data_IF_987073673923
#
_entry.id   IF_987073673923
#
_cell.length_a   1.000
_cell.length_b   1.000
_cell.length_c   1.000
_cell.angle_alpha   90.00
_cell.angle_beta   90.00
_cell.angle_gamma   90.00
#
_symmetry.space_group_name_H-M   'P 1'
#
loop_
_entity.id
_entity.type
_entity.pdbx_description
1 polymer ?
#
# COMPACT_ATOMS: atom_id res chain seq x y z
N UNK A 1 -10.72 30.28 8.79
CA UNK A 1 -9.85 29.53 9.09
C UNK A 1 -8.63 29.49 8.04
N UNK A 2 -7.55 28.88 7.54
CA UNK A 2 -6.65 28.83 6.65
C UNK A 2 -7.68 28.03 5.64
N UNK A 3 -7.62 28.11 3.94
CA UNK A 3 -7.75 27.30 3.45
C UNK A 3 -7.64 25.83 3.20
N UNK A 4 -6.26 25.43 3.40
CA UNK A 4 -6.32 23.77 3.34
C UNK A 4 -7.02 23.39 4.85
N UNK A 5 -7.36 23.47 5.78
CA UNK A 5 -8.52 23.01 6.61
C UNK A 5 -9.98 22.79 6.16
N UNK A 6 -10.15 24.39 5.49
CA UNK A 6 -11.41 24.12 4.51
C UNK A 6 -11.09 23.31 3.40
N UNK A 7 -10.67 22.85 2.64
CA UNK A 7 -10.51 21.82 1.69
C UNK A 7 -10.51 20.48 2.36
N UNK A 8 -10.15 20.13 3.51
CA UNK A 8 -10.44 18.94 4.15
C UNK A 8 -11.66 18.92 4.37
N UNK A 9 -12.67 20.00 5.11
CA UNK A 9 -13.92 20.01 5.46
C UNK A 9 -14.82 19.35 4.12
N UNK A 10 -13.73 20.00 2.87
CA UNK A 10 -14.86 19.52 1.01
C UNK A 10 -14.93 18.31 1.03
N UNK A 11 -13.58 17.76 1.17
CA UNK A 11 -13.50 16.08 1.07
C UNK A 11 -14.71 15.55 1.67
N UNK A 12 -14.67 15.48 3.16
CA UNK A 12 -14.64 15.07 3.87
C UNK A 12 -16.56 15.41 3.72
N UNK A 13 -17.30 16.37 3.19
CA UNK A 13 -18.76 16.65 2.84
C UNK A 13 -19.07 15.81 1.86
N UNK A 14 -17.71 15.39 0.96
CA UNK A 14 -18.50 14.25 -0.24
C UNK A 14 -18.74 12.68 0.41
N UNK A 15 -18.06 12.57 1.25
CA UNK A 15 -17.89 11.35 1.51
C UNK A 15 -18.86 10.97 2.85
N UNK A 16 -18.74 11.92 4.14
CA UNK A 16 -19.72 11.70 4.84
C UNK A 16 -20.71 12.99 5.24
N UNK A 17 -21.66 13.24 5.85
CA UNK A 17 -22.24 13.94 6.83
C UNK A 17 -21.42 15.12 7.60
N UNK A 18 -21.19 16.03 7.28
CA UNK A 18 -20.63 17.14 7.88
C UNK A 18 -21.35 17.25 9.37
N UNK A 19 -20.70 17.81 10.17
CA UNK A 19 -21.92 17.96 11.87
C UNK A 19 -22.80 20.01 11.19
N UNK A 20 -23.51 20.41 11.79
CA UNK A 20 -23.81 21.59 11.78
C UNK A 20 -22.53 22.94 11.71
N UNK A 21 -21.50 22.50 12.73
CA UNK A 21 -21.01 23.49 13.27
C UNK A 21 -19.45 23.41 11.74
N UNK A 22 -19.33 22.24 11.32
CA UNK A 22 -18.23 21.84 10.52
C UNK A 22 -19.04 22.57 9.15
N UNK A 23 -20.54 22.27 8.83
CA UNK A 23 -20.89 23.24 7.83
C UNK A 23 -20.65 24.80 7.66
N UNK A 24 -21.55 24.90 8.94
CA UNK A 24 -21.11 26.81 8.74
C UNK A 24 -20.12 27.18 8.62
N UNK A 25 -19.31 26.88 9.14
CA UNK A 25 -17.50 27.14 9.00
C UNK A 25 -17.44 26.89 7.55
N UNK A 26 -17.30 26.28 6.78
CA UNK A 26 -16.83 25.75 5.30
C UNK A 26 -18.54 27.14 4.87
N UNK A 27 -18.96 26.97 4.54
CA UNK A 27 -19.85 28.17 3.75
C UNK A 27 -19.57 29.42 4.28
N UNK A 28 -19.33 29.64 5.56
CA UNK A 28 -18.42 31.19 6.05
C UNK A 28 -17.53 31.20 4.54
N UNK A 29 -16.63 30.37 5.02
CA UNK A 29 -15.26 30.21 3.89
C UNK A 29 -15.00 30.70 2.51
N UNK A 30 -16.73 29.50 2.13
CA UNK A 30 -16.59 29.68 0.76
C UNK A 30 -17.11 31.04 -0.32
N UNK A 31 -18.34 31.60 0.98
CA UNK A 31 -18.49 32.98 0.64
C UNK A 31 -17.44 34.00 0.40
N UNK A 32 -16.25 33.73 0.86
CA UNK A 32 -14.73 35.27 1.40
C UNK A 32 -13.69 34.39 0.39
N UNK A 33 -13.21 33.22 -0.12
CA UNK A 33 -12.14 32.76 -0.56
C UNK A 33 -13.00 31.62 -2.29
N UNK A 34 -12.05 32.43 -3.13
CA UNK A 34 -12.79 32.15 -4.37
C UNK A 34 -12.61 30.60 -4.36
N UNK A 35 -11.05 30.27 -4.39
CA UNK A 35 -10.11 29.55 -5.24
C UNK A 35 -10.90 28.09 -3.92
N UNK A 36 -11.22 28.36 -2.95
CA UNK A 36 -11.89 27.15 -2.08
C UNK A 36 -13.25 27.26 -2.87
N UNK A 37 -14.06 27.66 -3.03
CA UNK A 37 -15.23 27.79 -4.17
C UNK A 37 -15.48 26.96 -5.24
N UNK A 38 -14.37 27.71 -6.12
CA UNK A 38 -14.29 26.90 -7.11
C UNK A 38 -13.96 25.34 -6.87
N UNK A 39 -12.96 25.17 -6.28
CA UNK A 39 -12.63 23.42 -5.83
C UNK A 39 -13.65 23.07 -4.97
N UNK A 40 -14.89 23.32 -4.55
CA UNK A 40 -16.17 22.87 -3.86
C UNK A 40 -16.68 22.49 -5.35
N UNK A 41 -17.12 23.72 -6.01
CA UNK A 41 -17.74 23.55 -7.63
C UNK A 41 -17.28 22.51 -8.68
N UNK A 42 -16.33 22.33 -8.84
CA UNK A 42 -15.73 21.51 -9.33
C UNK A 42 -15.76 19.72 -8.96
N UNK A 43 -15.49 19.87 -7.69
CA UNK A 43 -15.63 18.73 -7.45
C UNK A 43 -17.16 18.02 -6.76
N UNK A 44 -18.09 19.11 -6.59
CA UNK A 44 -19.51 18.43 -6.59
C UNK A 44 -19.79 18.16 -7.98
N UNK A 45 -19.73 18.87 -9.05
CA UNK A 45 -19.83 18.39 -10.15
C UNK A 45 -19.29 17.34 -10.96
N UNK A 46 -18.36 16.88 -10.39
CA UNK A 46 -17.28 15.35 -10.75
C UNK A 46 -19.15 14.07 -9.97
N UNK A 47 -19.11 14.56 -8.90
CA UNK A 47 -19.50 13.55 -7.92
C UNK A 47 -20.70 13.36 -8.30
N UNK A 48 -21.51 15.10 -8.87
CA UNK A 48 -22.66 15.15 -9.42
C UNK A 48 -23.16 13.65 -11.15
N UNK A 49 -22.23 14.02 -11.74
CA UNK A 49 -22.05 13.60 -12.94
C UNK A 49 -21.26 11.52 -13.11
N UNK A 50 -20.64 11.19 -11.55
CA UNK A 50 -20.46 9.94 -11.22
C UNK A 50 -21.25 9.01 -12.05
N UNK A 51 -22.54 9.14 -11.30
CA UNK A 51 -23.84 8.17 -11.52
C UNK A 51 -24.63 7.63 -13.15
N UNK A 52 -23.75 8.94 -14.23
CA UNK A 52 -24.00 8.92 -15.47
C UNK A 52 -23.11 8.13 -15.98
N UNK A 53 -22.05 7.41 -14.95
CA UNK A 53 -21.07 6.21 -16.22
C UNK A 53 -21.60 5.06 -16.07
N UNK A 54 -21.29 3.98 -17.15
CA UNK A 54 -21.64 2.94 -17.21
C UNK A 54 -21.53 2.06 -16.23
N UNK A 55 -22.48 1.28 -15.86
CA UNK A 55 -22.32 0.49 -14.71
C UNK A 55 -21.85 -0.80 -14.63
N UNK A 56 -20.59 -0.95 -14.24
CA UNK A 56 -20.13 -1.60 -14.15
C UNK A 56 -19.98 -3.42 -12.89
N UNK A 57 -20.81 -4.00 -13.81
CA UNK A 57 -21.27 -5.08 -12.57
C UNK A 57 -19.60 -5.91 -12.31
N UNK A 58 -19.78 -5.93 -10.94
CA UNK A 58 -18.55 -7.06 -10.43
C UNK A 58 -18.87 -8.28 -10.89
N UNK A 59 -17.69 -9.13 -11.12
CA UNK A 59 -17.80 -10.21 -11.22
C UNK A 59 -18.58 -11.07 -10.24
N UNK A 60 -19.64 -11.90 -10.37
CA UNK A 60 -20.27 -12.59 -9.22
C UNK A 60 -19.42 -13.63 -8.32
N UNK A 61 -17.86 -14.05 -8.35
CA UNK A 61 -17.21 -13.91 -7.65
C UNK A 61 -16.65 -13.59 -6.39
N UNK A 62 -16.70 -12.19 -6.69
CA UNK A 62 -16.20 -11.25 -5.86
C UNK A 62 -17.08 -11.14 -4.90
N UNK A 63 -18.67 -11.12 -4.93
CA UNK A 63 -19.50 -11.14 -3.95
C UNK A 63 -19.13 -11.97 -3.13
N UNK A 64 -18.74 -13.20 -3.42
CA UNK A 64 -18.82 -14.71 -2.75
C UNK A 64 -17.41 -14.10 -1.84
N UNK A 65 -16.51 -13.82 -2.35
CA UNK A 65 -15.32 -13.44 -1.66
C UNK A 65 -15.41 -12.66 -0.79
N UNK A 66 -16.36 -11.37 -1.02
CA UNK A 66 -17.09 -10.13 -0.08
C UNK A 66 -17.56 -11.15 1.41
N UNK A 67 -18.92 -11.61 1.13
CA UNK A 67 -19.50 -12.26 1.76
C UNK A 67 -18.97 -13.31 2.70
N UNK A 68 -17.93 -14.55 2.37
CA UNK A 68 -17.07 -15.15 2.98
C UNK A 68 -15.99 -14.34 4.12
N UNK A 69 -15.23 -13.07 3.35
CA UNK A 69 -14.89 -12.34 4.50
C UNK A 69 -15.54 -11.71 5.58
N UNK A 70 -16.66 -11.08 5.65
CA UNK A 70 -17.80 -10.58 5.93
C UNK A 70 -17.86 -11.51 7.49
N UNK A 71 -18.22 -12.85 7.17
CA UNK A 71 -18.74 -14.03 7.94
C UNK A 71 -17.46 -13.76 8.80
N UNK A 72 -15.92 -14.09 8.24
CA UNK A 72 -15.15 -14.42 8.93
C UNK A 72 -14.99 -13.44 9.66
N UNK A 73 -15.55 -11.89 9.64
CA UNK A 73 -15.05 -11.43 10.36
C UNK A 73 -16.04 -10.47 12.03
N UNK A 74 -17.64 -11.49 11.42
CA UNK A 74 -18.55 -12.20 12.57
C UNK A 74 -18.01 -13.21 13.29
N UNK A 75 -17.68 -13.91 12.92
CA UNK A 75 -16.91 -14.95 13.90
C UNK A 75 -15.29 -15.15 14.48
N UNK A 76 -14.90 -13.64 14.04
CA UNK A 76 -13.73 -13.65 15.10
C UNK A 76 -14.37 -12.56 16.17
N UNK A 77 -13.97 -12.86 17.46
CA UNK A 77 -14.03 -12.13 18.41
C UNK A 77 -13.34 -10.61 17.93
N UNK A 78 -14.34 -9.30 17.77
CA UNK A 78 -13.70 -8.37 17.58
C UNK A 78 -12.85 -8.26 18.42
N UNK A 79 -11.41 -7.36 18.29
CA UNK A 79 -10.63 -7.35 19.42
C UNK A 79 -10.88 -6.52 20.64
N UNK A 80 -11.30 -7.54 21.65
CA UNK A 80 -11.66 -7.23 22.49
C UNK A 80 -10.55 -6.49 23.36
N UNK A 81 -10.46 -5.08 23.32
CA UNK A 81 -9.40 -4.68 24.19
C UNK A 81 -9.33 -5.25 25.25
N UNK A 82 -8.65 -5.63 25.94
CA UNK A 82 -8.60 -6.89 27.45
C UNK A 82 -9.06 -5.87 28.36
N UNK A 83 -10.75 -6.51 28.75
CA UNK A 83 -12.29 -6.12 29.54
C UNK A 83 -10.97 -6.34 31.11
N UNK A 84 -10.75 -4.75 31.24
CA UNK A 84 -10.39 -4.37 32.51
C UNK A 84 -10.36 -5.89 33.61
N UNK A 85 -9.44 -6.76 34.27
CA UNK A 85 -9.61 -7.48 35.31
C UNK A 85 -10.31 -6.70 36.45
N UNK A 86 -11.29 -7.46 36.92
CA UNK A 86 -12.30 -7.16 37.97
C UNK A 86 -11.87 -8.04 38.52
N UNK A 87 -10.24 -7.32 39.60
CA UNK A 87 -9.95 -7.83 40.87
C UNK A 87 -10.72 -7.86 41.89
N UNK A 88 -11.30 -8.51 42.44
CA UNK A 88 -12.56 -8.39 43.78
C UNK A 88 -11.02 -8.34 44.84
N UNK A 89 -10.93 -7.23 44.74
CA UNK A 89 -9.77 -6.95 46.42
C UNK A 89 -10.92 -7.07 47.60
N UNK A 90 -10.35 -7.81 48.67
CA UNK A 90 -10.76 -8.03 49.68
C UNK A 90 -10.88 -6.56 50.35
N UNK A 91 -11.51 -6.10 51.32
CA UNK A 91 -11.26 -4.55 51.82
C UNK A 91 -10.49 -4.89 52.73
N UNK A 92 -9.35 -4.99 52.81
CA UNK A 92 -7.87 -4.91 54.36
C UNK A 92 -7.63 -3.65 54.41
N UNK A 93 -7.66 -2.88 55.28
CA UNK A 93 -6.81 -1.41 55.22
C UNK A 93 -7.21 -0.11 55.28
N UNK A 94 -7.74 0.24 55.56
CA UNK A 94 -8.23 1.62 55.33
C UNK A 94 -7.08 3.45 55.27
N UNK A 95 -5.89 2.65 56.45
CA UNK A 95 -5.51 3.98 56.68
C UNK A 95 -4.19 3.95 55.65
N UNK A 96 -3.87 3.39 54.34
CA UNK A 96 -2.60 3.38 53.76
C UNK A 96 -3.29 3.55 52.46
N UNK A 97 -3.96 3.98 52.36
CA UNK A 97 -4.37 4.06 50.61
C UNK A 97 -4.03 4.63 49.95
N UNK A 98 -3.25 5.62 50.21
CA UNK A 98 -2.95 6.85 49.58
C UNK A 98 -1.61 6.39 49.11
N UNK A 99 -0.53 6.32 50.71
CA UNK A 99 0.97 5.83 50.42
C UNK A 99 1.36 4.83 49.30
N UNK A 100 0.29 4.04 49.44
CA UNK A 100 0.97 2.91 48.54
C UNK A 100 0.69 2.85 47.29
N UNK A 101 -0.43 3.64 47.05
CA UNK A 101 -1.04 3.82 45.68
C UNK A 101 -0.03 4.56 45.00
N UNK A 102 0.42 5.94 45.82
CA UNK A 102 1.44 6.58 44.98
C UNK A 102 2.69 5.79 44.47
N UNK A 103 3.22 5.36 45.54
CA UNK A 103 4.38 4.30 45.32
C UNK A 103 4.46 3.32 44.04
N UNK A 104 3.15 2.61 43.78
CA UNK A 104 2.43 2.18 42.44
C UNK A 104 2.45 2.84 41.59
N UNK A 105 2.08 3.86 41.64
CA UNK A 105 1.94 4.60 40.16
C UNK A 105 3.02 5.11 39.74
N UNK A 106 4.27 5.70 40.50
CA UNK A 106 5.53 5.95 39.65
C UNK A 106 6.23 4.92 39.38
N UNK A 107 6.24 3.58 39.96
CA UNK A 107 7.09 2.71 39.31
C UNK A 107 6.44 1.48 38.57
N UNK A 108 4.77 2.16 37.89
CA UNK A 108 4.13 2.26 36.65
C UNK A 108 4.50 2.91 35.87
N UNK A 109 4.60 3.87 36.16
CA UNK A 109 4.99 5.10 34.64
C UNK A 109 6.59 4.90 34.71
N UNK A 110 7.65 4.33 35.69
CA UNK A 110 8.77 4.09 35.18
C UNK A 110 9.02 3.01 34.53
N UNK A 111 8.33 1.89 35.12
CA UNK A 111 8.26 0.75 33.90
C UNK A 111 7.43 0.92 32.41
N UNK A 112 6.44 1.88 32.62
CA UNK A 112 6.30 2.02 31.23
C UNK A 112 6.86 3.10 30.63
N UNK A 113 7.51 4.36 31.01
CA UNK A 113 8.71 4.93 29.98
C UNK A 113 9.55 3.87 30.12
N UNK A 114 10.37 3.10 30.38
CA UNK A 114 11.28 2.30 30.19
C UNK A 114 10.62 1.07 29.21
N UNK A 115 9.75 0.28 29.33
CA UNK A 115 9.42 -0.26 28.57
C UNK A 115 8.31 0.11 26.77
N UNK A 116 7.90 1.34 27.47
CA UNK A 116 6.98 1.67 26.08
C UNK A 116 7.43 3.48 25.90
N UNK A 117 8.29 4.04 26.28
CA UNK A 117 9.32 5.07 25.66
C UNK A 117 9.72 4.83 24.43
N UNK A 118 10.91 3.76 24.04
CA UNK A 118 11.11 3.63 22.49
C UNK A 118 10.35 3.59 21.47
N UNK A 119 8.99 3.54 21.84
CA UNK A 119 7.92 3.07 21.17
C UNK A 119 7.23 3.77 20.70
N UNK A 120 6.90 5.57 21.90
CA UNK A 120 6.23 6.85 21.56
C UNK A 120 6.83 7.47 21.26
N UNK A 121 7.94 7.60 20.56
CA UNK A 121 9.04 8.53 19.66
C UNK A 121 8.29 9.17 18.82
N UNK A 122 8.49 10.53 18.07
CA UNK A 122 7.68 10.67 16.80
C UNK A 122 9.00 10.14 16.25
N UNK A 123 8.12 9.49 15.23
CA UNK A 123 8.53 8.45 14.16
C UNK A 123 9.76 8.97 13.13
N UNK A 124 10.59 9.43 13.83
CA UNK A 124 12.15 9.05 13.15
C UNK A 124 11.73 7.81 12.25
N UNK A 125 11.43 7.85 11.14
CA UNK A 125 12.16 6.87 9.80
C UNK A 125 13.60 6.89 10.39
N UNK A 126 13.85 5.71 10.82
CA UNK A 126 15.40 5.31 10.67
C UNK A 126 15.54 4.77 9.09
N UNK A 127 16.71 5.72 8.81
CA UNK A 127 16.98 5.54 7.02
C UNK A 127 17.40 4.43 7.06
N UNK A 128 17.60 3.75 7.97
CA UNK A 128 18.12 1.99 7.41
C UNK A 128 17.48 1.01 7.27
N UNK A 129 16.00 1.36 8.26
CA UNK A 129 14.76 0.94 8.28
C UNK A 129 13.66 0.95 6.83
N UNK A 130 13.69 2.46 6.04
CA UNK A 130 13.46 2.58 4.84
C UNK A 130 13.80 1.67 3.72
N UNK A 131 15.57 2.30 3.80
CA UNK A 131 16.48 1.44 3.06
C UNK A 131 15.84 -0.44 2.69
N UNK A 132 15.71 -0.78 4.00
CA UNK A 132 15.49 -2.40 3.84
C UNK A 132 14.63 -2.49 3.24
N UNK A 133 13.42 -1.64 3.71
CA UNK A 133 12.02 -1.97 3.12
C UNK A 133 11.86 -1.49 1.45
N UNK A 134 12.64 -1.00 1.20
CA UNK A 134 12.86 -0.81 -0.24
C UNK A 134 13.59 -1.56 -0.99
N UNK A 135 14.51 -2.54 -0.65
CA UNK A 135 15.41 -3.71 -1.04
C UNK A 135 14.19 -4.47 -0.44
N UNK A 136 13.84 -5.11 -0.31
CA UNK A 136 12.90 -5.81 0.40
C UNK A 136 11.48 -6.21 -1.20
N UNK A 137 11.42 -4.87 -1.29
CA UNK A 137 10.25 -4.69 -2.22
C UNK A 137 10.51 -4.84 -3.39
N UNK A 138 12.07 -4.21 -3.43
CA UNK A 138 12.69 -4.87 -5.50
C UNK A 138 12.75 -6.35 -5.34
N UNK A 139 13.09 -6.62 -4.08
CA UNK A 139 13.59 -8.32 -4.31
C UNK A 139 12.35 -9.24 -4.60
N UNK A 140 11.17 -8.39 -3.89
CA UNK A 140 9.96 -8.86 -4.35
C UNK A 140 9.58 -9.04 -5.42
N UNK A 141 9.32 -7.62 -6.31
CA UNK A 141 9.49 -7.03 -7.33
C UNK A 141 9.89 -8.15 -8.75
N UNK A 142 11.28 -8.47 -8.93
CA UNK A 142 12.45 -9.21 -8.92
C UNK A 142 11.92 -10.68 -9.42
N UNK A 143 11.46 -11.30 -8.00
CA UNK A 143 10.75 -12.58 -8.18
C UNK A 143 9.32 -12.57 -9.06
N UNK A 144 8.34 -11.86 -9.16
CA UNK A 144 7.45 -11.75 -10.08
C UNK A 144 7.80 -11.61 -11.29
N UNK A 145 8.79 -10.44 -11.51
CA UNK A 145 9.39 -10.79 -13.39
C UNK A 145 9.92 -12.30 -14.03
N UNK A 146 10.96 -12.63 -13.17
CA UNK A 146 11.39 -13.82 -13.04
C UNK A 146 10.07 -14.97 -13.67
N UNK A 147 9.51 -14.74 -12.74
CA UNK A 147 7.63 -15.88 -13.18
C UNK A 147 7.11 -15.19 -14.46
N UNK A 148 7.28 -14.45 -14.79
CA UNK A 148 6.25 -13.31 -15.85
C UNK A 148 7.49 -14.18 -17.03
N UNK A 149 8.87 -13.84 -17.00
CA UNK A 149 9.79 -14.12 -18.33
C UNK A 149 9.55 -15.72 -18.36
N UNK A 150 9.78 -16.62 -17.30
CA UNK A 150 9.68 -18.31 -17.34
C UNK A 150 8.27 -18.42 -17.98
N UNK A 151 6.96 -17.67 -17.76
CA UNK A 151 5.87 -18.30 -18.21
C UNK A 151 5.57 -17.70 -20.01
N UNK A 152 6.22 -16.47 -20.56
CA UNK A 152 6.32 -16.15 -21.45
C UNK A 152 7.08 -16.80 -22.49
N UNK A 153 8.38 -17.41 -21.60
CA UNK A 153 9.24 -18.14 -22.73
C UNK A 153 8.93 -19.23 -23.07
N UNK A 154 7.96 -20.45 -21.86
CA UNK A 154 7.39 -21.12 -22.18
C UNK A 154 6.32 -21.11 -23.14
N UNK A 155 5.53 -20.29 -23.66
CA UNK A 155 4.47 -19.61 -24.29
C UNK A 155 5.52 -19.81 -25.44
N UNK A 156 6.23 -18.99 -25.77
CA UNK A 156 6.97 -18.89 -26.93
C UNK A 156 7.06 -19.63 -27.97
N UNK A 157 8.34 -20.77 -26.89
CA UNK A 157 8.72 -22.09 -26.83
C UNK A 157 8.00 -22.90 -27.56
N UNK A 158 6.52 -23.10 -27.33
CA UNK A 158 5.45 -23.59 -27.90
C UNK A 158 5.34 -23.11 -28.82
N UNK A 159 4.94 -21.77 -29.58
CA UNK A 159 4.83 -20.85 -30.57
C UNK A 159 6.06 -20.90 -31.49
N UNK A 160 7.36 -20.86 -31.35
CA UNK A 160 8.25 -20.67 -32.12
C UNK A 160 8.45 -21.78 -33.35
N UNK A 161 7.51 -22.79 -33.24
CA UNK A 161 7.69 -23.50 -34.72
C UNK A 161 6.78 -22.88 -35.77
N UNK A 162 5.87 -22.10 -35.70
CA UNK A 162 5.12 -21.35 -36.16
C UNK A 162 5.74 -19.75 -37.24
N UNK A 163 6.90 -19.52 -36.17
CA UNK A 163 7.64 -18.42 -37.07
C UNK A 163 8.26 -18.07 -38.04
N UNK A 164 8.62 -17.22 -38.85
CA UNK A 164 9.23 -16.96 -39.76
C UNK A 164 10.72 -17.19 -39.32
N UNK A 165 11.56 -17.66 -39.65
CA UNK A 165 13.12 -18.49 -39.03
C UNK A 165 14.04 -17.17 -39.41
N UNK A 166 13.97 -16.19 -40.39
CA UNK A 166 14.59 -14.81 -40.59
C UNK A 166 13.87 -13.60 -39.16
N UNK A 167 13.07 -13.68 -39.07
CA UNK A 167 12.28 -13.03 -37.56
C UNK A 167 12.65 -13.69 -36.37
N UNK A 168 12.42 -14.98 -36.43
CA UNK A 168 13.02 -15.88 -35.34
C UNK A 168 14.65 -15.30 -34.73
N UNK A 169 15.34 -15.21 -36.08
CA UNK A 169 16.69 -15.29 -35.29
C UNK A 169 16.75 -14.14 -35.22
N UNK A 170 16.40 -12.67 -35.50
CA UNK A 170 16.61 -11.34 -34.91
C UNK A 170 16.56 -11.08 -33.70
N UNK A 171 15.05 -11.81 -33.22
CA UNK A 171 14.16 -11.62 -31.76
C UNK A 171 15.25 -12.62 -30.97
N UNK A 172 15.89 -13.80 -31.50
CA UNK A 172 16.84 -14.32 -30.39
C UNK A 172 18.06 -13.90 -30.01
N UNK A 173 18.19 -12.79 -31.16
CA UNK A 173 19.84 -11.88 -31.36
C UNK A 173 19.12 -10.84 -30.13
N UNK A 174 18.29 -10.14 -30.19
CA UNK A 174 17.94 -8.97 -29.76
C UNK A 174 17.67 -9.48 -27.80
N UNK A 175 17.04 -11.08 -27.90
CA UNK A 175 16.95 -11.14 -26.48
C UNK A 175 18.26 -11.95 -25.78
N UNK A 176 18.93 -12.52 -26.19
CA UNK A 176 20.65 -13.11 -26.14
C UNK A 176 21.08 -11.52 -25.62
N UNK A 177 20.78 -10.23 -25.97
CA UNK A 177 21.48 -9.09 -25.82
C UNK A 177 20.81 -8.82 -24.37
N UNK A 178 19.66 -8.93 -24.05
CA UNK A 178 19.40 -8.75 -22.82
C UNK A 178 19.56 -9.61 -22.09
N UNK A 179 19.84 -10.96 -22.21
CA UNK A 179 20.32 -11.72 -21.34
C UNK A 179 21.71 -11.73 -20.85
N UNK A 180 22.22 -11.50 -21.74
CA UNK A 180 23.87 -11.25 -21.34
C UNK A 180 23.84 -10.14 -19.99
N UNK A 181 22.85 -8.84 -20.38
CA UNK A 181 22.93 -7.47 -19.76
C UNK A 181 22.21 -8.22 -17.69
N UNK A 182 21.14 -9.04 -18.10
CA UNK A 182 20.60 -9.74 -16.88
C UNK A 182 21.99 -9.90 -16.08
N UNK A 183 22.92 -11.48 -16.79
CA UNK A 183 23.49 -11.96 -16.40
C UNK A 183 24.70 -10.67 -15.25
N UNK A 184 24.99 -9.83 -16.56
CA UNK A 184 25.29 -8.93 -15.77
C UNK A 184 25.59 -7.94 -14.47
N UNK A 185 24.30 -7.79 -14.28
CA UNK A 185 23.70 -7.35 -13.14
C UNK A 185 23.08 -8.16 -11.94
N UNK A 186 22.93 -9.28 -12.24
CA UNK A 186 23.02 -10.46 -11.43
C UNK A 186 24.62 -10.90 -10.78
N UNK A 187 25.74 -10.73 -11.35
CA UNK A 187 26.79 -10.63 -11.08
C UNK A 187 27.43 -9.62 -10.18
N UNK A 188 27.36 -7.85 -10.67
CA UNK A 188 27.25 -6.71 -9.92
C UNK A 188 26.30 -6.77 -8.32
N UNK A 189 24.88 -7.39 -8.33
CA UNK A 189 24.58 -7.38 -7.16
C UNK A 189 24.71 -8.54 -6.14
N UNK A 190 25.70 -9.65 -6.55
CA UNK A 190 25.96 -10.37 -5.58
C UNK A 190 27.39 -9.76 -4.30
N UNK A 191 27.83 -9.25 -5.19
CA UNK A 191 29.05 -8.29 -5.01
C UNK A 191 28.65 -7.09 -3.91
N UNK A 192 27.79 -6.47 -4.54
CA UNK A 192 26.63 -5.73 -3.82
C UNK A 192 25.22 -5.69 -3.58
N UNK A 193 25.12 -6.24 -2.67
CA UNK A 193 23.19 -6.75 -2.58
C UNK A 193 22.46 -5.48 -2.40
N UNK A 194 22.80 -4.65 -1.29
CA UNK A 194 21.97 -3.47 -1.33
C UNK A 194 22.00 -2.75 -1.72
N UNK A 195 22.25 -2.30 -3.30
CA UNK A 195 23.09 -1.63 -3.44
C UNK A 195 21.37 -1.21 -4.62
N UNK A 196 20.52 -0.12 -4.01
CA UNK A 196 19.13 -0.21 -4.64
C UNK A 196 19.21 0.11 -6.36
N UNK A 197 20.50 0.46 -6.88
CA UNK A 197 20.56 1.40 -7.97
C UNK A 197 20.54 0.18 -8.66
N UNK A 198 21.49 -0.99 -8.89
CA UNK A 198 21.92 -2.36 -9.20
C UNK A 198 20.19 -3.12 -9.34
N UNK A 199 19.52 -3.12 -8.11
CA UNK A 199 18.52 -3.43 -8.11
C UNK A 199 17.20 -3.44 -8.79
N UNK A 200 17.08 -2.08 -9.01
CA UNK A 200 16.33 -1.19 -9.88
C UNK A 200 16.78 -1.60 -11.27
N UNK A 201 18.20 -1.48 -11.77
CA UNK A 201 18.72 -1.50 -13.25
C UNK A 201 18.12 -2.84 -13.79
N UNK A 202 18.31 -3.83 -12.90
CA UNK A 202 18.29 -5.40 -13.17
C UNK A 202 16.55 -5.51 -13.51
N UNK A 203 15.73 -4.91 -12.44
CA UNK A 203 14.18 -4.61 -12.64
C UNK A 203 13.68 -4.41 -14.26
N UNK A 204 14.37 -3.32 -14.41
CA UNK A 204 14.04 -2.78 -15.95
C UNK A 204 14.60 -3.67 -17.21
N UNK A 205 15.55 -4.11 -16.68
CA UNK A 205 16.30 -5.02 -17.76
C UNK A 205 15.10 -6.11 -17.81
N UNK A 206 14.68 -7.00 -16.42
CA UNK A 206 13.74 -7.89 -16.95
C UNK A 206 12.58 -7.36 -17.78
N UNK A 207 11.84 -6.32 -16.85
CA UNK A 207 10.62 -5.49 -17.83
C UNK A 207 10.87 -5.20 -19.39
N UNK A 208 11.81 -4.87 -20.11
CA UNK A 208 12.55 -5.08 -21.29
C UNK A 208 12.26 -6.36 -21.63
N UNK A 209 12.51 -7.55 -21.77
CA UNK A 209 12.74 -8.88 -21.81
C UNK A 209 10.91 -9.27 -21.54
N UNK A 210 10.35 -8.97 -20.88
CA UNK A 210 8.99 -9.05 -20.86
C UNK A 210 8.21 -8.47 -21.85
N UNK A 211 8.19 -7.32 -21.96
CA UNK A 211 7.88 -6.14 -23.02
C UNK A 211 7.78 -6.90 -24.62
N UNK A 212 9.18 -7.42 -24.88
CA UNK A 212 9.44 -8.06 -26.04
C UNK A 212 9.17 -9.86 -26.07
N UNK A 213 8.96 -10.18 -25.29
CA UNK A 213 8.08 -11.25 -25.61
C UNK A 213 6.54 -11.30 -25.53
N UNK A 214 5.76 -10.35 -24.60
CA UNK A 214 4.89 -9.79 -24.80
C UNK A 214 4.28 -9.55 -26.55
N UNK A 215 5.45 -8.67 -26.66
CA UNK A 215 5.14 -7.94 -28.12
C UNK A 215 5.07 -8.86 -29.02
N UNK A 216 5.94 -9.62 -29.37
CA UNK A 216 5.92 -11.05 -30.50
C UNK A 216 4.71 -11.79 -30.35
N UNK A 217 4.09 -12.15 -29.26
CA UNK A 217 3.06 -12.98 -28.69
C UNK A 217 1.60 -12.43 -29.33
N UNK A 218 2.05 -10.83 -29.16
CA UNK A 218 0.30 -10.23 -29.78
C UNK A 218 0.94 -9.87 -30.99
N UNK A 219 1.61 -9.81 -32.19
CA UNK A 219 1.75 -9.35 -33.42
C UNK A 219 1.26 -10.86 -34.56
N UNK A 220 1.21 -12.27 -33.79
CA UNK A 220 0.66 -12.91 -34.55
C UNK A 220 -1.44 -13.03 -34.31
N UNK A 221 -1.61 -11.98 -33.42
CA UNK A 221 -3.14 -12.51 -33.10
C UNK A 221 -4.00 -11.37 -34.16
N UNK A 222 -3.78 -11.06 -35.20
CA UNK A 222 -3.73 -10.09 -36.23
C UNK A 222 -4.46 -10.76 -37.81
#
# INVERSE_FOLDING_TARGET
MKCQGIKKLINKSIDEKLNPREQEEMEKHLKRCKDCRDLYEDLYRLVEEAPNLPDLEPSPHLWEKIQASLLQEETQPSHSYPSRFKISFPSLLPKFRYAVGAALILVMLAVSVVVWGPRLGPGVKDPLSEQKYTLAKLEEARHYYQKAVEALTQAFTTRQESLDPTLLAELQKSLAVIDTTIDSYERAIRQNPEDIGLQNELLLAYQQKVNVLEEVMFLEGR
#
